data_IF_829885851608
#
_entry.id   IF_829885851608
#
_cell.length_a   1.000
_cell.length_b   1.000
_cell.length_c   1.000
_cell.angle_alpha   90.00
_cell.angle_beta   90.00
_cell.angle_gamma   90.00
#
_symmetry.space_group_name_H-M   'P 1'
#
loop_
_entity.id
_entity.type
_entity.pdbx_description
1 polymer ?
#
# COMPACT_ATOMS: atom_id res chain seq x y z
N UNK A 1 -37.21 11.44 1.77
CA UNK A 1 -35.90 11.51 2.66
C UNK A 1 -35.76 10.68 2.91
N UNK A 2 -36.09 9.54 3.08
CA UNK A 2 -35.09 8.20 3.01
C UNK A 2 -34.05 7.95 1.80
N UNK A 3 -34.12 8.23 0.60
CA UNK A 3 -33.22 8.09 -0.40
C UNK A 3 -31.69 9.52 -0.21
N UNK A 4 -32.25 10.52 0.45
CA UNK A 4 -30.66 11.35 0.96
C UNK A 4 -30.11 10.58 2.04
N UNK A 5 -30.49 9.94 2.76
CA UNK A 5 -30.17 9.51 4.05
C UNK A 5 -29.17 8.13 3.87
N UNK A 6 -29.67 7.53 2.56
CA UNK A 6 -28.85 6.57 1.76
C UNK A 6 -27.78 7.13 1.18
N UNK A 7 -28.08 8.16 0.58
CA UNK A 7 -26.80 8.98 -0.49
C UNK A 7 -25.54 9.49 0.51
N UNK A 8 -26.07 9.77 1.76
CA UNK A 8 -25.24 10.01 3.06
C UNK A 8 -24.35 8.88 3.86
N UNK A 9 -24.93 7.98 3.80
CA UNK A 9 -24.35 6.80 4.43
C UNK A 9 -23.24 6.07 3.24
N UNK A 10 -23.86 6.37 2.54
CA UNK A 10 -22.62 5.91 1.36
C UNK A 10 -21.70 6.32 1.50
N UNK A 11 -21.85 8.17 1.55
CA UNK A 11 -20.55 9.29 1.40
C UNK A 11 -19.54 9.16 2.61
N UNK A 12 -19.88 8.91 3.73
CA UNK A 12 -19.41 7.91 4.92
C UNK A 12 -18.85 6.78 4.89
N UNK A 13 -19.63 5.95 4.74
CA UNK A 13 -18.47 4.83 4.07
C UNK A 13 -17.79 4.80 2.59
N UNK A 14 -17.81 5.38 2.18
CA UNK A 14 -16.75 6.11 1.15
C UNK A 14 -15.60 6.50 1.77
N UNK A 15 -15.87 7.74 2.36
CA UNK A 15 -14.94 8.41 3.12
C UNK A 15 -13.68 7.78 4.44
N UNK A 16 -14.83 6.52 4.75
CA UNK A 16 -14.19 5.32 5.82
C UNK A 16 -13.06 4.67 4.78
N UNK A 17 -13.66 4.21 3.80
CA UNK A 17 -12.89 3.04 3.14
C UNK A 17 -11.59 4.19 2.56
N UNK A 18 -11.63 5.37 2.32
CA UNK A 18 -10.35 6.20 1.83
C UNK A 18 -9.54 6.46 2.64
N UNK A 19 -10.02 6.54 4.02
CA UNK A 19 -9.09 6.11 5.42
C UNK A 19 -8.63 4.87 5.41
N UNK A 20 -9.16 3.91 5.44
CA UNK A 20 -8.40 2.58 4.97
C UNK A 20 -7.16 2.58 4.02
N UNK A 21 -7.37 3.22 2.85
CA UNK A 21 -6.67 3.39 1.88
C UNK A 21 -5.10 4.02 2.06
N UNK A 22 -5.43 4.55 2.94
CA UNK A 22 -4.27 5.85 3.28
C UNK A 22 -3.62 5.15 4.20
N UNK A 23 -4.13 4.15 4.95
CA UNK A 23 -3.58 3.61 6.01
C UNK A 23 -2.87 2.36 5.22
N UNK A 24 -3.68 2.16 4.47
CA UNK A 24 -2.63 0.96 3.89
C UNK A 24 -1.83 1.04 3.05
N UNK A 25 -1.41 2.41 2.42
CA UNK A 25 -0.71 3.02 1.77
C UNK A 25 0.73 3.18 2.77
N UNK A 26 0.45 3.71 3.44
CA UNK A 26 1.43 4.25 4.97
C UNK A 26 2.25 2.78 4.92
N UNK A 27 1.26 2.00 5.75
CA UNK A 27 1.72 0.23 5.83
C UNK A 27 2.81 -0.23 4.41
N UNK A 28 2.26 0.00 3.13
CA UNK A 28 3.49 -0.56 2.33
C UNK A 28 4.41 0.54 2.13
N UNK A 29 4.46 1.23 2.60
CA UNK A 29 5.52 2.62 2.19
C UNK A 29 6.55 2.22 3.24
N UNK A 30 6.06 1.73 4.17
CA UNK A 30 7.06 1.76 5.31
C UNK A 30 7.44 0.22 5.20
N UNK A 31 7.00 -0.61 4.78
CA UNK A 31 7.45 -1.97 4.16
C UNK A 31 8.23 -2.11 3.42
N UNK A 32 8.50 -1.37 2.13
CA UNK A 32 9.31 -1.03 1.05
C UNK A 32 10.65 -0.27 1.53
N UNK A 33 10.42 0.73 2.76
CA UNK A 33 11.67 1.33 3.03
C UNK A 33 12.30 0.16 3.54
N UNK A 34 11.86 -1.22 4.72
CA UNK A 34 12.34 -1.73 5.31
C UNK A 34 13.11 -2.63 4.65
N UNK A 35 12.48 -3.53 3.44
CA UNK A 35 13.09 -3.88 2.43
C UNK A 35 14.07 -3.39 1.76
N UNK A 36 14.20 -1.86 1.49
CA UNK A 36 15.47 -1.18 1.14
C UNK A 36 16.30 -1.21 1.70
N UNK A 37 16.42 -0.57 3.19
CA UNK A 37 17.13 -0.94 4.32
C UNK A 37 18.08 -2.62 4.48
N UNK A 38 17.32 -3.17 4.75
CA UNK A 38 18.18 -4.68 4.10
C UNK A 38 18.47 -4.92 3.22
N UNK A 39 18.27 -4.64 2.32
CA UNK A 39 19.19 -4.33 0.67
C UNK A 39 20.48 -3.89 0.88
N UNK A 40 20.24 -2.26 1.65
CA UNK A 40 21.49 -1.77 1.83
C UNK A 40 22.70 -2.69 2.63
N UNK A 41 22.09 -3.22 3.70
CA UNK A 41 22.91 -3.70 4.83
C UNK A 41 23.16 -5.06 4.37
N UNK A 42 22.49 -5.35 3.31
CA UNK A 42 23.42 -6.80 2.98
C UNK A 42 24.42 -6.11 1.67
N UNK A 43 24.27 -5.10 0.90
CA UNK A 43 25.42 -4.68 -0.37
C UNK A 43 26.89 -4.42 0.78
N UNK A 44 26.30 -3.63 2.34
CA UNK A 44 27.72 -3.72 3.12
C UNK A 44 27.99 -4.75 3.71
N UNK A 45 27.38 -5.92 3.55
CA UNK A 45 28.03 -7.29 4.29
C UNK A 45 28.71 -8.13 2.82
N UNK A 46 27.99 -7.71 1.45
CA UNK A 46 28.86 -8.15 0.50
C UNK A 46 30.41 -7.84 0.30
N UNK A 47 29.95 -6.17 0.25
CA UNK A 47 31.61 -5.12 0.28
C UNK A 47 32.52 -5.23 1.34
N UNK A 48 32.22 -5.60 2.31
CA UNK A 48 33.12 -5.89 3.82
C UNK A 48 33.60 -7.50 3.24
N UNK A 49 32.60 -8.31 2.88
CA UNK A 49 33.31 -9.72 2.37
C UNK A 49 34.96 -10.21 1.73
N UNK A 50 33.99 -8.70 0.54
CA UNK A 50 35.49 -8.87 -0.16
C UNK A 50 36.49 -8.43 -0.20
N UNK A 51 36.68 -6.69 0.70
CA UNK A 51 37.50 -6.40 1.59
C UNK A 51 38.42 -7.35 2.36
N UNK A 52 37.55 -8.09 3.18
CA UNK A 52 38.13 -8.86 3.80
C UNK A 52 38.78 -10.35 3.11
N UNK A 53 38.12 -11.31 2.32
CA UNK A 53 39.04 -12.10 1.27
C UNK A 53 40.70 -11.02 1.00
N UNK A 54 40.30 -9.84 0.44
CA UNK A 54 41.78 -9.47 -0.34
C UNK A 54 42.87 -9.45 0.82
N UNK A 55 42.20 -8.45 1.90
CA UNK A 55 43.36 -8.97 3.37
C UNK A 55 43.89 -9.83 3.52
N UNK A 56 43.04 -11.31 3.41
CA UNK A 56 43.50 -12.53 3.89
C UNK A 56 44.64 -13.14 2.79
N UNK A 57 44.38 -12.45 1.20
CA UNK A 57 45.27 -12.95 0.27
C UNK A 57 46.56 -12.39 0.40
N UNK A 58 46.34 -11.25 0.77
CA UNK A 58 47.74 -10.73 1.64
C UNK A 58 48.75 -11.02 2.52
N UNK A 59 47.80 -11.61 3.81
CA UNK A 59 48.54 -12.29 5.05
C UNK A 59 48.53 -13.69 4.69
N UNK A 60 48.38 -14.56 3.54
CA UNK A 60 48.26 -15.84 3.13
C UNK A 60 49.85 -15.64 2.64
N UNK A 61 49.89 -14.64 1.75
CA UNK A 61 51.41 -14.42 0.93
C UNK A 61 52.66 -13.87 1.95
N UNK A 62 52.37 -13.57 2.51
CA UNK A 62 53.45 -13.48 3.77
C UNK A 62 53.78 -14.10 4.64
N UNK A 63 53.24 -15.56 4.87
CA UNK A 63 53.36 -16.31 5.81
C UNK A 63 52.48 -16.89 6.46
N UNK A 64 51.89 -17.69 6.90
CA UNK A 64 50.62 -18.49 7.52
C UNK A 64 51.62 -18.53 9.40
N UNK A 65 50.96 -17.39 10.39
CA UNK A 65 51.09 -18.35 11.63
C UNK A 65 49.24 -19.16 11.87
N UNK A 66 49.67 -20.06 12.61
CA UNK A 66 48.17 -20.99 12.77
C UNK A 66 47.31 -20.49 13.64
N UNK A 67 47.32 -19.46 14.13
CA UNK A 67 46.37 -18.44 15.26
C UNK A 67 45.68 -17.65 14.15
N UNK A 68 46.11 -17.05 13.14
CA UNK A 68 45.87 -16.19 12.38
C UNK A 68 44.64 -16.97 11.22
N UNK A 69 45.40 -18.13 10.86
CA UNK A 69 43.84 -18.97 10.45
C UNK A 69 42.88 -19.08 11.14
N UNK A 70 42.70 -19.39 11.93
CA UNK A 70 41.73 -19.91 12.60
C UNK A 70 41.09 -19.01 12.96
N UNK A 71 41.56 -17.63 13.44
CA UNK A 71 40.99 -16.47 13.50
C UNK A 71 40.09 -15.92 12.06
N UNK A 72 40.83 -16.07 11.03
CA UNK A 72 40.04 -15.86 9.43
C UNK A 72 38.46 -17.21 9.68
N UNK A 73 39.07 -18.44 9.76
CA UNK A 73 37.67 -19.17 9.49
C UNK A 73 36.75 -18.73 10.53
N UNK A 74 37.00 -18.34 11.50
CA UNK A 74 36.18 -18.32 12.87
C UNK A 74 35.10 -16.93 12.03
N UNK A 75 36.00 -15.94 11.77
CA UNK A 75 35.14 -14.64 11.59
C UNK A 75 34.45 -15.03 9.91
N UNK A 76 34.82 -15.71 9.38
CA UNK A 76 34.15 -15.93 7.94
C UNK A 76 33.16 -16.64 7.93
N UNK A 77 32.69 -17.70 8.80
CA UNK A 77 31.70 -18.07 9.27
C UNK A 77 30.80 -17.14 9.88
N UNK A 78 31.28 -16.71 10.83
CA UNK A 78 30.41 -15.66 11.28
C UNK A 78 29.90 -14.55 10.42
N UNK A 79 30.47 -14.21 9.32
CA UNK A 79 29.84 -13.44 8.14
C UNK A 79 29.35 -14.21 7.50
N UNK A 80 29.05 -15.51 6.99
CA UNK A 80 28.47 -15.82 6.25
C UNK A 80 27.25 -15.89 6.59
N UNK A 81 26.95 -16.23 8.29
CA UNK A 81 25.92 -16.40 8.79
C UNK A 81 24.94 -15.37 9.21
N UNK A 82 25.83 -14.09 8.92
CA UNK A 82 25.21 -12.62 8.65
C UNK A 82 24.36 -12.59 7.45
N UNK A 83 25.28 -13.17 6.33
CA UNK A 83 24.59 -12.78 4.81
C UNK A 83 23.32 -13.71 4.83
N UNK A 84 23.21 -14.71 5.68
CA UNK A 84 22.68 -15.71 4.91
C UNK A 84 21.11 -15.56 5.55
N UNK A 85 21.23 -15.11 7.24
CA UNK A 85 20.12 -14.07 8.25
C UNK A 85 19.63 -13.21 7.33
N UNK A 86 20.74 -12.28 6.85
CA UNK A 86 19.81 -11.05 5.94
C UNK A 86 19.68 -11.32 5.06
N UNK A 87 19.64 -11.95 3.84
CA UNK A 87 19.13 -13.12 2.63
C UNK A 87 17.60 -13.34 3.05
N UNK A 88 17.32 -14.41 3.87
CA UNK A 88 15.96 -14.98 4.72
C UNK A 88 15.04 -13.21 4.92
N UNK A 89 15.90 -12.50 5.84
CA UNK A 89 15.10 -11.74 6.36
C UNK A 89 14.48 -10.33 4.94
N UNK A 90 15.34 -10.61 4.28
CA UNK A 90 15.08 -9.77 2.22
C UNK A 90 13.32 -10.71 1.92
N UNK A 91 13.94 -11.73 2.14
CA UNK A 91 12.56 -12.84 1.06
C UNK A 91 11.37 -12.71 2.24
N UNK A 92 11.60 -12.43 3.57
CA UNK A 92 10.76 -12.34 3.86
C UNK A 92 10.22 -11.00 4.26
N UNK A 93 10.64 -9.62 4.26
CA UNK A 93 10.13 -8.53 3.50
C UNK A 93 9.83 -8.27 2.37
N UNK A 94 10.19 -8.93 1.13
CA UNK A 94 9.57 -9.12 -0.19
C UNK A 94 8.45 -9.75 0.16
N UNK A 95 7.82 -10.61 1.07
CA UNK A 95 6.58 -11.16 0.86
C UNK A 95 5.88 -10.73 1.70
N UNK A 96 6.22 -9.44 2.56
CA UNK A 96 5.57 -8.60 3.32
C UNK A 96 5.21 -7.91 2.48
N UNK A 97 6.29 -6.70 1.59
CA UNK A 97 5.41 -6.22 0.52
C UNK A 97 4.86 -6.79 -0.50
N UNK A 98 4.76 -7.33 -0.91
CA UNK A 98 3.87 -8.49 -1.76
C UNK A 98 2.66 -8.33 -1.16
N UNK A 99 2.38 -8.68 -0.16
CA UNK A 99 1.10 -8.96 0.69
C UNK A 99 0.30 -7.35 1.18
N UNK A 100 1.49 -6.35 1.30
CA UNK A 100 0.54 -4.87 1.95
C UNK A 100 0.45 -4.35 0.57
N UNK A 101 1.03 -4.67 -1.08
CA UNK A 101 0.19 -4.51 -1.98
C UNK A 101 -1.24 -4.98 -2.30
N UNK A 102 -1.31 -6.34 -2.04
CA UNK A 102 -2.52 -6.76 -2.41
C UNK A 102 -3.74 -6.53 -1.12
N UNK A 103 -3.16 -5.91 -0.27
CA UNK A 103 -4.13 -4.87 1.00
C UNK A 103 -4.42 -4.15 0.59
N UNK A 104 -3.53 -3.21 -0.15
CA UNK A 104 -3.92 -2.01 -0.93
C UNK A 104 -4.81 -1.91 -2.10
N UNK A 105 -4.64 -3.05 -2.77
CA UNK A 105 -5.59 -2.81 -3.79
C UNK A 105 -7.04 -3.63 -3.34
N UNK A 106 -7.28 -3.77 -2.07
CA UNK A 106 -8.41 -4.34 -1.99
C UNK A 106 -9.07 -3.91 -1.04
N UNK A 107 -8.16 -2.70 -0.83
CA UNK A 107 -8.75 -1.32 -0.02
C UNK A 107 -9.46 -0.50 -1.38
N UNK A 108 -8.69 -0.12 -2.04
CA UNK A 108 -9.13 1.10 -3.59
C UNK A 108 -10.32 0.36 -4.33
N UNK A 109 -10.48 -1.21 -4.10
CA UNK A 109 -11.22 -1.76 -4.98
C UNK A 109 -12.71 -1.14 -4.03
N UNK A 110 -12.84 -1.54 -2.65
CA UNK A 110 -13.86 -1.39 -1.78
C UNK A 110 -14.32 0.18 -1.47
N UNK A 111 -13.08 1.05 -1.63
CA UNK A 111 -13.51 2.46 -1.97
C UNK A 111 -14.31 2.81 -3.43
N UNK A 112 -13.23 2.59 -4.53
CA UNK A 112 -13.89 2.32 -6.08
C UNK A 112 -15.82 1.88 -5.99
N UNK A 113 -16.02 1.10 -5.32
CA UNK A 113 -17.63 0.19 -5.18
C UNK A 113 -18.74 1.25 -4.88
N UNK A 114 -17.67 1.73 -3.50
CA UNK A 114 -18.79 3.00 -2.85
C UNK A 114 -18.91 4.49 -3.67
N UNK A 115 -18.01 4.98 -4.24
CA UNK A 115 -17.42 5.73 -5.37
C UNK A 115 -19.05 5.39 -6.59
N UNK A 116 -19.22 4.17 -7.15
CA UNK A 116 -19.96 3.89 -8.04
C UNK A 116 -21.57 3.64 -7.30
N UNK A 117 -21.65 3.11 -6.21
CA UNK A 117 -22.95 2.89 -5.43
C UNK A 117 -23.42 4.95 -5.17
N UNK A 118 -22.50 5.63 -5.00
CA UNK A 118 -22.48 6.98 -4.74
C UNK A 118 -23.24 8.00 -5.95
N UNK A 119 -22.46 7.29 -7.13
CA UNK A 119 -22.59 7.79 -8.43
C UNK A 119 -24.12 7.25 -8.44
N UNK A 120 -24.51 6.22 -8.57
CA UNK A 120 -25.82 5.90 -9.09
C UNK A 120 -27.11 6.40 -7.73
N UNK A 121 -26.85 6.51 -6.90
CA UNK A 121 -27.65 6.77 -5.85
C UNK A 121 -27.85 8.45 -5.88
N UNK A 122 -27.28 9.29 -6.46
CA UNK A 122 -27.36 10.77 -6.95
C UNK A 122 -27.86 10.81 -8.29
N UNK A 123 -27.41 10.06 -9.00
CA UNK A 123 -28.36 10.23 -10.70
C UNK A 123 -29.80 9.59 -10.58
N UNK A 124 -30.33 8.93 -9.66
CA UNK A 124 -31.50 8.44 -8.91
C UNK A 124 -32.41 9.28 -8.72
N UNK A 125 -31.87 10.17 -7.67
CA UNK A 125 -32.47 11.16 -6.94
C UNK A 125 -32.63 12.47 -7.74
N UNK A 126 -31.67 12.59 -8.80
CA UNK A 126 -31.82 13.72 -9.47
C UNK A 126 -33.06 13.60 -10.56
N UNK A 127 -33.10 12.31 -10.93
CA UNK A 127 -34.20 11.76 -11.82
C UNK A 127 -35.50 12.22 -11.02
N UNK A 128 -35.63 11.94 -9.75
CA UNK A 128 -36.93 12.05 -8.76
C UNK A 128 -36.96 13.43 -9.21
N UNK A 129 -36.57 14.13 -8.56
CA UNK A 129 -36.30 15.52 -8.12
C UNK A 129 -36.94 15.85 -9.76
N UNK A 130 -36.42 15.95 -10.91
CA UNK A 130 -36.56 16.46 -12.30
C UNK A 130 -38.07 16.13 -12.81
N UNK A 131 -38.42 14.66 -12.16
CA UNK A 131 -39.88 14.26 -12.27
C UNK A 131 -40.84 15.20 -11.40
N UNK A 132 -40.24 15.40 -9.71
CA UNK A 132 -41.14 15.85 -9.22
C UNK A 132 -41.08 17.86 -9.64
N UNK A 133 -40.52 18.19 -10.10
CA UNK A 133 -39.99 19.53 -10.62
C UNK A 133 -41.35 19.77 -11.88
N UNK A 134 -40.74 18.68 -13.00
CA UNK A 134 -41.87 18.89 -14.08
C UNK A 134 -43.56 18.78 -14.06
N UNK A 135 -43.51 17.74 -12.71
CA UNK A 135 -45.12 17.97 -12.76
C UNK A 135 -45.69 18.92 -11.53
N UNK A 136 -45.06 19.55 -11.24
CA UNK A 136 -45.15 20.95 -10.34
C UNK A 136 -45.33 22.11 -11.32
N UNK A 137 -44.36 21.95 -12.04
CA UNK A 137 -44.62 23.48 -13.07
C UNK A 137 -46.18 22.86 -14.39
N UNK A 138 -46.15 21.38 -14.79
CA UNK A 138 -47.31 20.95 -15.16
C UNK A 138 -48.61 21.36 -14.68
N UNK A 139 -48.68 21.47 -12.91
CA UNK A 139 -50.22 21.08 -12.32
C UNK A 139 -50.15 23.27 -12.58
N UNK A 140 -48.71 23.77 -12.36
CA UNK A 140 -48.99 25.68 -12.04
C UNK A 140 -49.99 25.70 -13.76
N UNK A 141 -49.61 25.50 -14.69
CA UNK A 141 -49.72 25.95 -15.88
C UNK A 141 -50.96 25.24 -16.13
N UNK A 142 -51.82 24.06 -15.66
CA UNK A 142 -52.67 23.85 -15.57
C UNK A 142 -53.97 24.85 -14.84
N UNK A 143 -53.51 25.52 -13.48
CA UNK A 143 -53.95 26.07 -12.84
C UNK A 143 -54.04 27.39 -13.68
N UNK A 144 -53.23 27.63 -14.62
CA UNK A 144 -53.38 29.67 -15.05
C UNK A 144 -53.93 29.21 -15.71
N UNK A 145 -54.08 28.09 -16.70
CA UNK A 145 -55.35 28.47 -17.59
C UNK A 145 -56.52 28.11 -17.60
N UNK A 146 -56.53 27.67 -16.12
CA UNK A 146 -57.89 27.67 -16.00
C UNK A 146 -58.71 28.80 -15.28
N UNK A 147 -57.65 29.45 -14.75
CA UNK A 147 -58.28 31.27 -14.38
C UNK A 147 -58.32 32.38 -14.81
N UNK A 148 -57.61 32.10 -16.42
CA UNK A 148 -57.86 32.43 -17.45
C UNK A 148 -59.09 32.37 -18.76
N UNK A 149 -59.61 31.63 -18.28
CA UNK A 149 -61.22 31.08 -18.98
C UNK A 149 -62.03 32.27 -18.48
#
# INVERSE_FOLDING_TARGET
MANKQSTQTLTLLSQLAGDEVELAMKALAQAMKQLEQGQQQKSLLSQYQQEYQQQWQTVVQKGLKADLYRNFQGFFSQLETAVNSQNAQIEQLQAVVLQRQQVLQEKQRKQKSYEVLITRARTLNEKIERKRDQKLMDEFASRAKRTTM
#
